data_IF_590291635244
#
_entry.id   IF_590291635244
#
_cell.length_a   1.000
_cell.length_b   1.000
_cell.length_c   1.000
_cell.angle_alpha   90.00
_cell.angle_beta   90.00
_cell.angle_gamma   90.00
#
_symmetry.space_group_name_H-M   'P 1'
#
loop_
_entity.id
_entity.type
_entity.pdbx_description
1 polymer ?
#
# COMPACT_ATOMS: atom_id res chain seq x y z
N UNK A 1 -62.12 -69.47 -6.78
CA UNK A 1 -61.31 -69.40 -5.81
C UNK A 1 -60.63 -70.72 -5.96
N UNK A 2 -59.21 -70.87 -6.21
CA UNK A 2 -58.34 -71.56 -5.96
C UNK A 2 -56.80 -70.91 -5.54
N UNK A 3 -56.01 -71.90 -5.13
CA UNK A 3 -55.26 -72.09 -4.75
C UNK A 3 -53.99 -72.02 -5.75
N UNK A 4 -52.69 -71.54 -5.43
CA UNK A 4 -51.35 -71.65 -5.86
C UNK A 4 -50.37 -71.36 -6.36
N UNK A 5 -49.38 -70.92 -4.84
CA UNK A 5 -47.77 -70.75 -5.43
C UNK A 5 -47.29 -71.42 -6.52
N UNK A 6 -46.38 -70.63 -6.70
CA UNK A 6 -44.97 -71.48 -7.44
C UNK A 6 -44.75 -72.05 -8.66
N UNK A 7 -43.64 -71.71 -9.43
CA UNK A 7 -42.80 -72.70 -10.07
C UNK A 7 -42.25 -72.14 -11.70
N UNK A 8 -40.78 -72.08 -11.43
CA UNK A 8 -40.08 -71.82 -12.75
C UNK A 8 -40.16 -72.91 -13.77
N UNK A 9 -39.72 -72.24 -15.28
CA UNK A 9 -38.84 -73.04 -15.68
C UNK A 9 -38.22 -72.25 -17.00
N UNK A 10 -37.32 -72.88 -17.07
CA UNK A 10 -36.24 -72.38 -18.15
C UNK A 10 -36.47 -72.90 -19.56
N UNK A 11 -36.17 -72.11 -20.45
CA UNK A 11 -36.26 -73.25 -21.95
C UNK A 11 -35.24 -72.16 -22.36
N UNK A 12 -33.56 -72.38 -22.45
CA UNK A 12 -32.24 -72.36 -23.36
C UNK A 12 -32.78 -72.13 -24.60
N UNK A 13 -32.42 -71.48 -25.53
CA UNK A 13 -32.82 -71.12 -27.01
C UNK A 13 -31.15 -70.59 -27.39
N UNK A 14 -30.55 -70.95 -27.69
CA UNK A 14 -29.17 -70.93 -28.66
C UNK A 14 -28.65 -69.54 -29.63
N UNK A 15 -28.02 -68.21 -29.51
CA UNK A 15 -27.36 -67.96 -30.17
C UNK A 15 -28.15 -66.90 -31.53
N UNK A 16 -27.61 -66.02 -31.62
CA UNK A 16 -27.33 -65.33 -33.00
C UNK A 16 -26.61 -64.08 -32.27
N UNK A 17 -24.86 -63.88 -32.37
CA UNK A 17 -24.22 -62.95 -32.86
C UNK A 17 -24.42 -61.85 -33.04
N UNK A 18 -24.31 -60.58 -33.06
CA UNK A 18 -23.94 -58.94 -33.31
C UNK A 18 -23.74 -57.84 -32.25
N UNK A 19 -22.45 -57.97 -32.38
CA UNK A 19 -22.02 -56.64 -31.11
C UNK A 19 -22.23 -55.39 -31.53
N UNK A 20 -22.97 -54.68 -30.59
CA UNK A 20 -23.19 -53.27 -31.07
C UNK A 20 -22.31 -52.65 -29.85
N UNK A 21 -21.19 -52.25 -30.64
CA UNK A 21 -20.35 -51.16 -29.18
C UNK A 21 -20.59 -50.05 -28.49
N UNK A 22 -20.46 -49.99 -27.65
CA UNK A 22 -20.63 -48.95 -26.62
C UNK A 22 -20.44 -47.74 -27.65
N UNK A 23 -21.20 -46.75 -27.97
CA UNK A 23 -21.06 -44.77 -28.00
C UNK A 23 -20.56 -44.37 -27.01
N UNK A 24 -19.90 -43.78 -26.29
CA UNK A 24 -19.53 -43.04 -25.22
C UNK A 24 -19.07 -41.89 -26.45
N UNK A 25 -20.64 -40.94 -25.40
CA UNK A 25 -20.74 -39.45 -25.85
C UNK A 25 -18.96 -38.44 -25.41
N UNK A 26 -18.48 -38.40 -26.33
CA UNK A 26 -17.58 -37.04 -26.06
C UNK A 26 -18.55 -36.10 -26.30
N UNK A 27 -18.44 -35.39 -24.95
CA UNK A 27 -18.94 -34.05 -24.40
C UNK A 27 -17.39 -33.07 -24.58
N UNK A 28 -16.66 -32.98 -25.73
CA UNK A 28 -15.71 -31.84 -25.78
C UNK A 28 -16.06 -30.57 -25.88
N UNK A 29 -16.44 -29.67 -24.35
CA UNK A 29 -17.04 -28.34 -24.03
C UNK A 29 -15.56 -27.98 -24.68
N UNK A 30 -15.11 -27.20 -25.73
CA UNK A 30 -13.73 -26.51 -25.95
C UNK A 30 -13.73 -25.57 -24.73
N UNK A 31 -12.82 -25.61 -23.71
CA UNK A 31 -12.10 -25.38 -22.71
C UNK A 31 -11.36 -24.09 -23.66
N UNK A 32 -11.73 -22.91 -23.51
CA UNK A 32 -11.25 -22.03 -23.29
C UNK A 32 -9.54 -21.56 -22.95
N UNK A 33 -8.86 -21.33 -23.49
CA UNK A 33 -7.14 -21.12 -22.82
C UNK A 33 -7.28 -20.26 -21.40
N UNK A 34 -7.44 -20.76 -20.12
CA UNK A 34 -7.49 -20.00 -19.22
C UNK A 34 -6.15 -19.12 -19.25
N UNK A 35 -6.74 -17.74 -19.98
CA UNK A 35 -6.00 -16.52 -19.76
C UNK A 35 -4.94 -16.46 -18.39
N UNK A 36 -3.97 -17.25 -18.15
CA UNK A 36 -2.98 -16.95 -16.94
C UNK A 36 -3.17 -15.24 -16.69
N UNK A 37 -3.76 -14.88 -15.67
CA UNK A 37 -4.15 -13.65 -15.42
C UNK A 37 -2.98 -13.41 -14.32
N UNK A 38 -2.08 -14.17 -13.57
CA UNK A 38 -0.89 -14.22 -12.75
C UNK A 38 0.35 -14.41 -13.47
N UNK A 39 1.14 -13.05 -13.23
CA UNK A 39 2.29 -13.10 -14.07
C UNK A 39 3.41 -13.34 -12.58
N UNK A 40 4.26 -14.11 -12.15
CA UNK A 40 5.30 -14.66 -11.29
C UNK A 40 6.39 -14.21 -11.48
N UNK A 41 7.20 -13.00 -10.29
CA UNK A 41 8.14 -12.29 -11.27
C UNK A 41 8.94 -13.25 -10.00
N UNK A 42 10.15 -13.58 -10.21
CA UNK A 42 11.29 -14.18 -9.22
C UNK A 42 12.62 -13.47 -8.92
N UNK A 43 13.34 -13.10 -8.69
CA UNK A 43 14.74 -12.22 -8.83
C UNK A 43 14.42 -11.41 -9.93
N UNK A 44 13.74 -10.26 -10.10
CA UNK A 44 13.58 -10.00 -11.92
C UNK A 44 13.99 -8.49 -11.24
N UNK A 45 15.08 -8.28 -12.57
CA UNK A 45 15.95 -7.25 -13.16
C UNK A 45 15.57 -6.81 -14.38
N UNK A 46 14.57 -6.07 -14.72
CA UNK A 46 14.52 -4.77 -15.46
C UNK A 46 15.43 -4.77 -16.40
N UNK A 47 15.33 -4.94 -17.51
CA UNK A 47 16.12 -4.84 -18.67
C UNK A 47 16.22 -3.65 -20.07
N UNK A 48 14.96 -3.25 -19.77
CA UNK A 48 14.36 -2.07 -20.33
C UNK A 48 12.99 -1.72 -20.22
N UNK A 49 12.75 -0.27 -20.53
CA UNK A 49 11.00 0.24 -19.71
C UNK A 49 10.49 -0.70 -20.44
N UNK A 50 9.40 -0.53 -19.30
CA UNK A 50 8.34 -1.39 -18.87
C UNK A 50 7.17 -0.58 -18.58
N UNK A 51 5.55 -1.11 -19.30
CA UNK A 51 4.79 -0.55 -18.35
C UNK A 51 3.60 -2.04 -18.49
N UNK A 52 3.63 -2.56 -17.14
CA UNK A 52 2.65 -3.57 -16.95
C UNK A 52 1.38 -3.34 -17.15
N UNK A 53 0.49 -4.55 -17.93
CA UNK A 53 -1.09 -4.71 -18.31
C UNK A 53 -1.50 -4.50 -17.36
N UNK A 54 -2.49 -3.71 -17.07
CA UNK A 54 -3.74 -3.31 -15.86
C UNK A 54 -4.72 -4.72 -15.68
N UNK A 55 -4.85 -5.36 -16.50
CA UNK A 55 -5.69 -6.67 -16.35
C UNK A 55 -4.93 -7.98 -15.48
N UNK A 56 -3.45 -7.68 -15.54
CA UNK A 56 -3.07 -8.59 -14.86
C UNK A 56 -2.60 -8.69 -13.62
N UNK A 57 -2.13 -9.53 -12.50
CA UNK A 57 -1.69 -10.00 -11.03
C UNK A 57 -0.36 -10.06 -11.45
N UNK A 58 0.90 -9.10 -11.00
CA UNK A 58 1.45 -9.68 -10.58
C UNK A 58 2.25 -10.24 -9.31
N UNK A 59 2.75 -11.13 -9.10
CA UNK A 59 3.33 -11.64 -8.16
C UNK A 59 4.83 -11.50 -8.03
N UNK A 60 5.55 -10.94 -6.69
CA UNK A 60 6.73 -10.71 -6.63
C UNK A 60 7.05 -11.76 -6.13
N UNK A 61 7.82 -12.21 -6.06
CA UNK A 61 9.24 -13.19 -5.20
C UNK A 61 10.62 -12.82 -5.19
N UNK A 62 10.86 -12.75 -3.75
CA UNK A 62 12.30 -12.15 -3.99
C UNK A 62 11.86 -10.91 -4.20
N UNK A 63 13.28 -10.78 -5.06
CA UNK A 63 13.85 -9.01 -5.14
C UNK A 63 13.20 -8.79 -7.00
N UNK A 64 12.28 -7.46 -6.88
CA UNK A 64 11.91 -7.13 -8.05
C UNK A 64 13.02 -5.45 -8.44
N UNK A 65 14.03 -5.14 -9.02
CA UNK A 65 14.88 -4.06 -9.08
C UNK A 65 14.37 -3.22 -10.58
N UNK A 66 14.54 -2.30 -10.41
CA UNK A 66 14.12 -1.18 -11.57
C UNK A 66 15.97 -0.35 -11.79
N UNK A 67 16.78 -0.74 -12.52
CA UNK A 67 18.40 0.09 -12.55
C UNK A 67 17.91 1.05 -13.01
N UNK A 68 19.26 2.09 -13.28
CA UNK A 68 19.12 2.93 -13.49
C UNK A 68 19.08 3.30 -14.96
N UNK A 69 18.24 4.19 -15.20
CA UNK A 69 17.76 4.63 -16.47
C UNK A 69 16.85 3.96 -16.94
N UNK A 70 16.09 3.05 -16.47
CA UNK A 70 14.70 2.38 -17.05
C UNK A 70 13.73 2.98 -15.90
N UNK A 71 12.50 2.95 -16.90
CA UNK A 71 11.28 3.43 -16.18
C UNK A 71 10.63 2.14 -16.10
N UNK A 72 9.86 2.02 -14.94
CA UNK A 72 8.91 0.64 -14.65
C UNK A 72 7.54 2.08 -14.52
N UNK A 73 6.41 1.84 -15.60
CA UNK A 73 5.33 2.04 -15.01
C UNK A 73 4.24 1.14 -14.85
N UNK A 74 3.55 1.78 -13.81
CA UNK A 74 2.49 0.32 -13.28
C UNK A 74 0.90 1.20 -13.57
N UNK A 75 0.08 0.53 -14.71
CA UNK A 75 -1.19 1.89 -14.22
C UNK A 75 -1.99 1.11 -13.81
N UNK A 76 -3.32 2.63 -13.52
CA UNK A 76 -4.17 2.46 -12.81
C UNK A 76 -5.41 0.84 -12.94
N UNK A 77 -5.72 0.11 -11.68
CA UNK A 77 -6.26 -1.26 -11.84
C UNK A 77 -5.54 -2.48 -11.50
N UNK A 78 -4.07 -2.17 -11.85
CA UNK A 78 -3.11 -3.13 -11.30
C UNK A 78 -3.07 -3.59 -10.10
N UNK A 79 -3.22 -5.12 -9.93
CA UNK A 79 -2.58 -5.70 -8.98
C UNK A 79 -1.50 -6.09 -8.84
N UNK A 80 -0.31 -5.73 -7.51
CA UNK A 80 0.77 -6.32 -7.63
C UNK A 80 1.14 -6.84 -6.15
N UNK A 81 1.54 -8.07 -5.93
CA UNK A 81 1.74 -9.03 -4.52
C UNK A 81 2.56 -9.65 -4.06
N UNK A 82 3.46 -9.15 -2.89
CA UNK A 82 4.45 -9.15 -2.39
C UNK A 82 4.38 -10.74 -1.65
N UNK A 83 5.27 -11.57 -1.86
CA UNK A 83 5.93 -13.05 -1.08
C UNK A 83 6.95 -12.49 -0.26
N UNK A 84 6.70 -13.26 0.65
CA UNK A 84 7.43 -13.01 1.80
C UNK A 84 8.90 -12.26 1.75
N UNK A 85 9.12 -11.45 2.24
CA UNK A 85 10.61 -10.35 2.38
C UNK A 85 10.65 -9.51 1.27
N UNK A 86 9.86 -9.85 -0.07
CA UNK A 86 10.53 -9.46 -1.08
C UNK A 86 10.11 -7.57 -1.08
N UNK A 87 10.88 -7.68 -2.06
CA UNK A 87 11.55 -6.02 -1.83
C UNK A 87 11.34 -5.60 -3.68
N UNK A 88 11.34 -4.24 -3.97
CA UNK A 88 11.24 -3.93 -4.58
C UNK A 88 12.28 -2.40 -4.60
N UNK A 89 13.21 -2.70 -5.97
CA UNK A 89 14.54 -1.85 -5.49
C UNK A 89 14.32 -1.36 -6.89
N UNK A 90 14.34 0.36 -6.21
CA UNK A 90 13.88 1.06 -7.46
C UNK A 90 15.44 2.25 -7.53
N UNK A 91 16.12 2.06 -8.53
CA UNK A 91 17.53 2.78 -8.62
C UNK A 91 17.27 3.37 -10.47
N UNK A 92 16.21 3.42 -11.13
CA UNK A 92 15.25 4.22 -12.33
C UNK A 92 14.75 5.09 -11.48
N UNK A 93 13.24 4.80 -12.69
CA UNK A 93 11.83 6.12 -12.32
C UNK A 93 10.97 4.75 -11.93
N UNK A 94 10.01 4.71 -10.94
CA UNK A 94 8.90 4.05 -10.75
C UNK A 94 7.78 5.69 -10.91
N UNK A 95 6.52 4.86 -11.69
CA UNK A 95 5.41 5.67 -12.10
C UNK A 95 4.42 4.17 -11.37
N UNK A 96 3.40 4.39 -10.34
CA UNK A 96 2.38 3.90 -9.88
C UNK A 96 1.36 4.80 -10.05
N UNK A 97 0.44 4.06 -10.62
CA UNK A 97 -1.10 4.53 -10.82
C UNK A 97 -1.23 5.88 -11.45
N UNK A 98 -2.47 6.46 -11.64
CA UNK A 98 -2.67 7.85 -12.76
C UNK A 98 -1.43 8.69 -12.60
N UNK A 99 -1.24 8.96 -13.62
CA UNK A 99 -0.30 10.29 -14.42
C UNK A 99 -0.63 11.27 -13.84
N UNK A 100 0.19 12.33 -12.94
CA UNK A 100 0.24 13.68 -12.21
C UNK A 100 -0.17 14.82 -13.31
N UNK A 101 -0.17 14.46 -14.63
CA UNK A 101 -0.62 15.26 -15.84
C UNK A 101 -2.47 15.27 -15.74
N UNK A 102 -2.72 14.34 -15.32
CA UNK A 102 -4.68 13.91 -15.31
C UNK A 102 -5.12 14.58 -14.09
N UNK A 103 -6.30 14.91 -14.58
CA UNK A 103 -7.25 15.74 -13.24
C UNK A 103 -7.51 14.63 -12.37
N UNK A 104 -7.89 13.19 -12.43
CA UNK A 104 -8.84 12.57 -11.63
C UNK A 104 -8.29 11.44 -11.57
N UNK A 105 -8.27 10.41 -10.47
CA UNK A 105 -7.59 8.80 -10.16
C UNK A 105 -9.32 8.58 -10.49
N UNK A 106 -9.38 7.31 -11.28
CA UNK A 106 -10.65 6.43 -11.84
C UNK A 106 -10.83 5.35 -11.17
N UNK A 107 -9.49 4.77 -10.81
CA UNK A 107 -9.10 3.66 -10.35
C UNK A 107 -8.06 3.25 -9.27
N UNK A 108 -7.70 2.31 -8.46
CA UNK A 108 -6.57 2.03 -7.91
C UNK A 108 -5.36 1.29 -8.38
N UNK A 109 -4.28 1.41 -7.90
CA UNK A 109 -3.27 0.50 -7.71
C UNK A 109 -2.95 -0.01 -6.80
N UNK A 110 -3.44 -1.42 -6.55
CA UNK A 110 -3.08 -2.16 -5.25
C UNK A 110 -1.80 -3.00 -5.23
N UNK A 111 -1.36 -2.58 -3.66
CA UNK A 111 -0.01 -3.25 -3.84
C UNK A 111 0.25 -3.78 -2.13
N UNK A 112 0.35 -5.32 -2.43
CA UNK A 112 -0.41 -5.64 -0.83
C UNK A 112 0.24 -7.53 -0.82
N UNK A 113 0.63 -7.80 0.24
CA UNK A 113 1.05 -9.14 0.70
C UNK A 113 0.64 -10.48 -0.58
N UNK A 114 1.73 -11.34 -1.23
CA UNK A 114 0.75 -12.56 -1.43
C UNK A 114 0.27 -13.62 -0.25
N UNK A 115 0.30 -13.09 0.65
CA UNK A 115 -0.54 -13.99 1.97
C UNK A 115 -1.63 -14.20 2.06
N UNK A 116 -2.34 -15.52 1.63
CA UNK A 116 -3.77 -15.64 2.15
C UNK A 116 -4.38 -14.82 3.48
N UNK A 117 -3.85 -14.79 4.63
CA UNK A 117 -4.02 -13.62 5.64
C UNK A 117 -2.79 -12.88 5.96
N UNK A 118 -2.93 -11.77 5.05
CA UNK A 118 -2.15 -10.71 5.11
C UNK A 118 -1.77 -9.98 6.72
N UNK A 119 -0.60 -10.03 7.04
CA UNK A 119 -0.22 -9.19 8.12
C UNK A 119 1.05 -7.70 7.97
N UNK A 120 1.00 -7.09 8.70
CA UNK A 120 2.09 -5.92 8.76
C UNK A 120 3.81 -6.88 8.63
N UNK A 121 4.49 -6.23 7.75
CA UNK A 121 6.03 -7.32 7.79
C UNK A 121 5.97 -8.51 6.79
N UNK A 122 4.93 -8.51 6.11
CA UNK A 122 4.54 -9.42 5.08
C UNK A 122 5.77 -9.65 3.95
N UNK A 123 5.94 -8.30 3.96
CA UNK A 123 6.77 -7.76 2.68
C UNK A 123 7.84 -6.73 2.99
N UNK A 124 9.31 -6.51 2.32
CA UNK A 124 9.71 -5.57 2.74
C UNK A 124 9.12 -4.38 2.64
N UNK A 125 9.01 -3.95 1.27
CA UNK A 125 8.73 -2.26 0.93
C UNK A 125 8.92 -2.33 -0.37
N UNK A 126 8.90 -1.29 -0.93
CA UNK A 126 9.55 -0.53 -1.85
C UNK A 126 10.50 0.39 -1.32
N UNK A 127 11.73 0.59 -1.76
CA UNK A 127 13.12 1.02 -1.25
C UNK A 127 13.47 1.86 -2.99
N UNK A 128 13.93 3.02 -3.06
CA UNK A 128 13.85 3.85 -3.62
C UNK A 128 15.88 4.16 -3.13
N UNK A 129 16.46 3.74 -3.75
CA UNK A 129 18.12 3.41 -3.65
C UNK A 129 19.21 4.33 -4.94
N UNK A 130 18.31 5.65 -4.86
CA UNK A 130 19.17 6.64 -6.12
C UNK A 130 19.23 7.56 -5.47
N UNK A 131 19.80 9.06 -6.32
CA UNK A 131 19.58 10.05 -5.82
C UNK A 131 19.04 11.02 -6.87
N UNK A 132 18.49 12.11 -6.68
CA UNK A 132 17.73 13.04 -7.66
C UNK A 132 16.44 12.56 -8.71
N UNK A 133 15.96 11.47 -8.47
CA UNK A 133 14.63 11.04 -9.13
C UNK A 133 13.46 12.20 -8.61
N UNK A 134 12.84 13.09 -10.00
CA UNK A 134 11.57 13.84 -9.75
C UNK A 134 11.07 13.38 -10.41
N UNK A 135 11.02 12.63 -10.93
CA UNK A 135 9.95 11.97 -12.31
C UNK A 135 8.91 10.86 -11.98
N UNK A 136 10.21 10.16 -10.60
CA UNK A 136 8.92 8.85 -9.84
C UNK A 136 7.91 9.56 -9.16
N UNK A 137 6.30 8.92 -9.23
CA UNK A 137 5.53 9.07 -8.33
C UNK A 137 4.42 7.84 -7.72
N UNK A 138 3.90 7.87 -7.10
CA UNK A 138 3.01 6.79 -6.59
C UNK A 138 1.31 8.03 -6.62
N UNK A 139 0.79 7.74 -7.27
CA UNK A 139 -0.85 8.50 -7.35
C UNK A 139 -2.19 7.70 -7.69
N UNK A 140 -2.63 7.45 -6.17
CA UNK A 140 -3.68 6.39 -6.54
C UNK A 140 -3.78 4.92 -6.95
N UNK A 141 -3.09 4.87 -5.58
CA UNK A 141 -2.77 3.40 -4.96
C UNK A 141 -2.80 3.18 -3.06
N UNK A 142 -3.57 1.81 -3.38
CA UNK A 142 -3.13 1.25 -1.97
C UNK A 142 -2.44 0.81 -1.57
N UNK A 143 -1.52 0.79 -0.29
CA UNK A 143 -0.37 0.09 -0.22
C UNK A 143 -0.60 -0.48 1.32
N UNK A 144 -0.22 -1.97 1.63
CA UNK A 144 -0.79 -2.58 2.99
C UNK A 144 0.17 -3.28 3.12
N UNK A 145 0.61 -4.28 4.29
CA UNK A 145 0.86 -4.85 4.92
C UNK A 145 2.50 -5.10 4.62
N UNK A 146 3.25 -3.95 4.59
CA UNK A 146 4.86 -4.09 4.50
C UNK A 146 5.26 -4.00 5.70
N UNK A 147 6.76 -3.94 6.23
CA UNK A 147 7.44 -3.51 6.95
C UNK A 147 8.16 -2.17 6.81
N UNK A 148 8.05 -1.40 5.37
CA UNK A 148 8.20 -0.11 5.21
C UNK A 148 7.29 0.05 3.84
N UNK A 149 6.29 0.46 4.11
CA UNK A 149 5.61 0.50 2.74
C UNK A 149 6.51 1.36 1.08
N UNK A 150 6.83 2.91 1.87
CA UNK A 150 8.04 3.59 1.42
C UNK A 150 9.05 3.73 2.09
N UNK A 151 10.14 3.73 1.28
CA UNK A 151 11.68 3.66 1.96
C UNK A 151 12.20 4.69 0.70
N UNK A 152 12.59 5.77 1.12
CA UNK A 152 12.73 7.07 0.24
C UNK A 152 13.76 7.64 1.07
N UNK A 153 15.14 6.53 0.05
CA UNK A 153 16.14 7.41 0.30
C UNK A 153 16.91 8.33 -0.69
N UNK A 154 17.15 9.74 -0.45
CA UNK A 154 17.62 10.39 -1.30
C UNK A 154 17.21 10.82 -2.02
N UNK A 155 16.17 10.49 -2.81
CA UNK A 155 14.86 10.57 -4.41
C UNK A 155 14.60 11.34 -3.54
N UNK A 156 13.29 11.67 -4.42
CA UNK A 156 12.00 13.25 -4.03
C UNK A 156 11.24 12.81 -4.72
N UNK A 157 10.00 11.48 -4.97
CA UNK A 157 9.46 11.41 -5.73
C UNK A 157 7.71 12.06 -4.68
N UNK A 158 6.92 11.95 -5.55
CA UNK A 158 5.35 12.76 -5.74
C UNK A 158 4.95 11.44 -5.00
N UNK A 159 4.51 11.24 -3.80
CA UNK A 159 3.38 10.33 -3.17
C UNK A 159 1.95 11.04 -2.48
N UNK A 160 0.73 10.63 -3.97
CA UNK A 160 -0.22 11.59 -3.59
C UNK A 160 -1.80 11.00 -3.65
N UNK A 161 -2.44 11.25 -3.25
CA UNK A 161 -3.94 11.10 -3.52
C UNK A 161 -4.14 9.03 -3.25
N UNK A 162 -3.02 8.67 -1.94
CA UNK A 162 -2.69 6.93 -1.79
C UNK A 162 -3.52 6.77 -0.18
N UNK A 163 -3.64 5.44 -0.16
CA UNK A 163 -3.85 4.73 0.82
C UNK A 163 -3.00 3.83 1.52
N UNK A 164 -2.31 4.88 2.25
CA UNK A 164 -1.42 3.59 3.47
C UNK A 164 -1.76 3.27 4.64
N UNK A 165 -2.01 1.83 4.41
CA UNK A 165 -2.54 1.06 5.80
C UNK A 165 -1.83 0.10 6.38
N UNK A 166 -2.26 -0.46 7.49
CA UNK A 166 -1.97 -1.97 7.75
C UNK A 166 0.17 -1.90 7.65
N UNK A 167 0.73 -1.13 7.46
CA UNK A 167 2.12 -1.54 7.48
C UNK A 167 2.76 -1.13 9.01
N UNK A 168 3.71 -1.59 9.45
CA UNK A 168 4.86 -1.52 10.34
C UNK A 168 5.20 0.52 9.89
N UNK A 169 5.45 0.53 9.18
CA UNK A 169 6.20 2.14 8.67
C UNK A 169 5.41 2.36 7.38
N UNK A 170 4.37 3.10 7.33
CA UNK A 170 3.80 3.97 6.17
C UNK A 170 4.93 4.18 5.21
N UNK A 171 5.55 5.23 5.50
CA UNK A 171 6.46 6.35 4.85
C UNK A 171 7.87 6.24 5.35
N UNK A 172 8.76 6.04 5.25
CA UNK A 172 10.03 6.55 5.68
C UNK A 172 10.94 7.50 4.67
N UNK A 173 11.05 8.74 5.36
CA UNK A 173 11.92 9.56 4.13
C UNK A 173 13.37 9.93 5.18
N UNK A 174 14.39 9.33 4.36
CA UNK A 174 15.31 9.57 4.63
C UNK A 174 16.18 11.10 2.96
N UNK A 175 16.49 11.80 3.90
CA UNK A 175 17.25 12.48 2.98
C UNK A 175 16.63 13.14 1.54
N UNK A 176 15.10 13.17 1.84
CA UNK A 176 14.48 13.48 0.77
C UNK A 176 13.79 14.91 1.12
N UNK A 177 13.30 15.12 -0.36
CA UNK A 177 12.43 16.30 0.08
C UNK A 177 10.91 16.25 -1.09
N UNK A 178 10.60 14.85 -1.29
CA UNK A 178 9.29 14.37 -1.22
C UNK A 178 8.41 15.32 -1.09
N UNK A 179 7.38 15.18 -1.89
CA UNK A 179 5.64 15.75 -1.69
C UNK A 179 4.44 14.33 -1.44
N UNK A 180 4.40 14.34 -0.31
CA UNK A 180 3.70 14.05 0.24
C UNK A 180 2.18 14.58 0.79
N UNK A 181 1.06 14.12 -0.65
CA UNK A 181 -0.44 15.20 -0.09
C UNK A 181 -1.67 14.28 -0.66
N UNK A 182 -2.83 14.72 0.32
CA UNK A 182 -3.67 13.45 -0.04
C UNK A 182 -3.65 12.72 0.20
N UNK A 183 -3.03 11.93 0.70
CA UNK A 183 -3.10 10.82 1.63
C UNK A 183 -3.40 10.19 2.41
N UNK A 184 -4.56 9.16 2.78
CA UNK A 184 -4.94 8.61 4.07
C UNK A 184 -4.21 7.68 4.46
N UNK A 185 -3.07 8.14 5.36
CA UNK A 185 -2.57 7.10 6.50
C UNK A 185 -2.74 6.76 7.54
N UNK A 186 -3.28 5.63 7.49
CA UNK A 186 -3.85 4.57 8.43
C UNK A 186 -3.68 3.63 9.35
N UNK A 187 -3.86 3.14 10.38
CA UNK A 187 -4.16 1.86 11.07
C UNK A 187 -2.23 1.44 10.73
N UNK A 188 -1.18 2.57 10.66
CA UNK A 188 0.43 1.70 10.82
C UNK A 188 0.53 1.72 12.35
N UNK A 189 1.84 1.31 12.50
CA UNK A 189 2.51 1.50 13.77
C UNK A 189 3.37 2.49 13.45
N UNK A 190 3.96 3.05 12.51
CA UNK A 190 4.57 4.78 12.52
C UNK A 190 3.56 4.96 10.92
N UNK A 191 2.80 5.81 11.37
CA UNK A 191 2.78 6.75 9.65
C UNK A 191 3.80 7.33 9.00
N UNK A 192 4.34 8.32 9.22
CA UNK A 192 5.61 8.82 8.57
C UNK A 192 6.59 9.54 9.62
N UNK A 193 7.91 8.56 8.96
CA UNK A 193 9.32 8.80 9.67
C UNK A 193 10.06 9.32 8.78
N UNK A 194 10.77 11.23 9.11
CA UNK A 194 11.70 11.90 8.67
C UNK A 194 12.63 11.93 9.18
N UNK A 195 13.75 11.63 8.27
CA UNK A 195 15.25 11.66 9.20
C UNK A 195 15.63 12.73 7.47
N UNK A 196 17.14 12.72 8.65
CA UNK A 196 18.19 13.56 7.67
C UNK A 196 17.74 15.84 7.94
N UNK A 197 18.95 16.12 7.75
CA UNK A 197 18.97 17.60 8.28
C UNK A 197 18.70 18.55 7.10
N UNK A 198 19.01 18.38 6.13
CA UNK A 198 19.29 19.32 5.09
C UNK A 198 18.30 18.94 3.88
N UNK A 199 17.18 18.16 4.24
CA UNK A 199 15.94 18.39 3.39
C UNK A 199 14.78 18.53 4.50
N UNK A 200 13.86 19.03 3.23
CA UNK A 200 12.82 19.59 3.51
C UNK A 200 11.23 19.17 2.92
N UNK A 201 11.39 17.90 3.31
CA UNK A 201 10.00 16.89 2.46
C UNK A 201 8.71 18.23 3.07
N UNK A 202 7.85 17.89 2.07
CA UNK A 202 6.35 18.52 2.52
C UNK A 202 5.13 17.64 2.35
N UNK A 203 4.83 17.57 3.68
CA UNK A 203 3.83 16.66 4.29
C UNK A 203 2.55 18.03 4.47
N UNK A 204 1.70 17.81 3.75
CA UNK A 204 0.45 18.71 3.43
C UNK A 204 -0.94 18.16 2.80
N UNK A 205 -1.98 18.20 3.53
CA UNK A 205 -3.28 18.10 3.40
C UNK A 205 -3.63 16.31 3.64
N UNK A 206 -2.87 15.30 4.41
CA UNK A 206 -3.12 14.62 4.65
C UNK A 206 -4.24 14.30 6.01
N UNK A 207 -4.60 12.95 5.79
CA UNK A 207 -5.82 12.44 6.79
C UNK A 207 -4.84 11.56 7.10
N UNK A 208 -3.82 11.72 8.48
CA UNK A 208 -2.69 11.18 9.44
C UNK A 208 -3.52 10.37 10.73
N UNK A 209 -4.52 8.95 10.30
CA UNK A 209 -5.48 8.97 11.77
C UNK A 209 -4.80 7.26 12.12
N UNK A 210 -5.37 6.81 13.47
CA UNK A 210 -4.77 6.11 14.01
C UNK A 210 -3.71 4.97 13.24
N UNK A 211 -2.66 5.63 13.61
CA UNK A 211 -1.08 5.48 14.08
C UNK A 211 -0.98 5.29 15.11
N UNK A 212 -0.19 4.35 15.72
CA UNK A 212 0.73 4.61 17.29
C UNK A 212 1.43 5.92 17.25
N UNK A 213 2.32 5.40 16.32
CA UNK A 213 3.38 7.61 15.69
C UNK A 213 2.60 7.72 14.48
N UNK A 214 1.90 9.18 14.04
CA UNK A 214 1.03 9.43 12.96
C UNK A 214 2.33 10.05 12.33
N UNK A 215 2.96 11.25 13.19
CA UNK A 215 4.56 11.34 12.79
C UNK A 215 5.70 11.20 13.57
N UNK A 216 6.72 10.60 13.00
CA UNK A 216 8.17 10.32 13.80
C UNK A 216 9.29 11.10 13.23
N UNK A 217 9.41 12.28 13.53
CA UNK A 217 10.07 13.55 13.39
C UNK A 217 11.74 13.60 13.81
N UNK A 218 12.40 13.18 12.89
CA UNK A 218 14.02 13.75 13.47
C UNK A 218 14.76 14.52 12.58
N UNK A 219 13.68 15.41 11.44
CA UNK A 219 14.09 16.67 10.55
C UNK A 219 13.40 17.58 10.66
N UNK A 220 13.79 18.29 11.60
CA UNK A 220 13.45 19.56 11.69
C UNK A 220 13.00 20.50 10.69
N UNK A 221 13.65 20.14 9.23
CA UNK A 221 13.28 21.04 8.34
C UNK A 221 11.95 20.95 7.73
N UNK A 222 11.18 19.78 7.81
CA UNK A 222 9.95 19.09 7.35
C UNK A 222 8.60 20.19 7.49
N UNK A 223 8.53 20.42 6.48
CA UNK A 223 7.18 21.73 6.31
C UNK A 223 5.87 20.59 6.39
N UNK A 224 5.50 20.63 7.90
CA UNK A 224 4.30 19.62 7.69
C UNK A 224 3.30 20.85 8.12
N UNK A 225 2.52 20.77 7.59
CA UNK A 225 0.68 21.98 7.65
C UNK A 225 -0.08 21.16 6.67
N UNK A 226 -1.40 22.02 7.32
CA UNK A 226 -2.75 21.40 6.90
C UNK A 226 -3.04 20.00 6.66
N UNK A 227 -2.63 19.12 7.79
CA UNK A 227 -3.01 17.99 7.86
C UNK A 227 -3.37 17.51 8.88
N UNK A 228 -4.61 16.81 8.84
CA UNK A 228 -5.46 15.89 9.85
C UNK A 228 -4.90 14.66 10.71
N UNK A 229 -4.22 15.10 11.90
CA UNK A 229 -3.39 14.78 13.06
C UNK A 229 -3.76 13.91 13.92
N UNK A 230 -5.43 13.48 13.83
CA UNK A 230 -6.35 13.07 14.84
C UNK A 230 -6.04 11.60 15.41
N UNK A 231 -6.63 11.09 16.11
CA UNK A 231 -6.71 9.45 16.39
C UNK A 231 -5.45 9.33 16.65
N UNK A 232 -4.38 9.49 16.77
CA UNK A 232 -3.43 8.43 17.15
C UNK A 232 -3.15 8.34 18.37
N UNK A 233 -1.76 7.45 18.64
CA UNK A 233 -1.60 7.13 19.90
C UNK A 233 -0.89 8.20 20.22
N UNK A 234 0.09 8.57 19.15
CA UNK A 234 0.81 9.85 19.47
C UNK A 234 0.77 10.78 18.04
N UNK A 235 0.19 12.25 17.61
CA UNK A 235 0.03 12.35 16.62
C UNK A 235 1.32 12.84 15.74
N UNK A 236 2.55 13.37 16.70
CA UNK A 236 3.86 13.80 16.56
C UNK A 236 5.07 13.54 17.76
N UNK A 237 5.76 12.85 16.89
CA UNK A 237 6.85 12.23 18.11
C UNK A 237 8.13 13.10 17.33
N UNK A 238 8.77 14.17 18.36
CA UNK A 238 10.29 14.82 17.95
C UNK A 238 10.93 14.46 19.01
N UNK A 239 12.00 13.71 17.48
CA UNK A 239 13.15 12.56 18.59
C UNK A 239 14.83 13.67 18.16
N UNK A 240 14.55 14.72 18.33
CA UNK A 240 16.06 15.54 17.71
C UNK A 240 15.86 16.68 19.07
N UNK A 241 16.71 17.45 18.86
CA UNK A 241 17.43 18.60 20.01
C UNK A 241 16.96 19.97 19.64
N UNK A 242 16.90 20.14 18.42
CA UNK A 242 16.36 21.14 17.51
C UNK A 242 14.75 21.45 17.96
N UNK A 243 13.92 22.24 17.98
CA UNK A 243 12.57 23.17 17.70
C UNK A 243 12.25 22.29 16.47
N UNK A 244 10.83 22.21 16.10
CA UNK A 244 9.80 22.21 15.18
C UNK A 244 8.83 22.89 15.08
N UNK A 245 8.90 23.75 13.92
CA UNK A 245 7.54 24.12 13.62
C UNK A 245 6.08 23.54 12.78
N UNK A 246 5.41 23.20 13.30
CA UNK A 246 4.09 22.33 12.73
C UNK A 246 2.88 23.38 12.78
N UNK A 247 2.52 23.91 12.34
CA UNK A 247 1.78 25.43 12.24
C UNK A 247 0.40 24.46 11.08
N UNK A 248 -0.82 25.36 11.20
CA UNK A 248 -2.05 24.89 11.15
C UNK A 248 -2.66 23.51 10.41
N UNK A 249 -2.02 22.44 11.21
CA UNK A 249 -2.49 21.11 11.17
C UNK A 249 -3.79 21.45 12.01
N UNK A 250 -4.81 20.25 11.85
CA UNK A 250 -5.51 20.04 12.89
C UNK A 250 -5.10 18.48 13.64
N UNK A 251 -5.38 18.86 14.99
CA UNK A 251 -5.00 18.05 15.87
C UNK A 251 -5.69 16.61 16.28
N UNK A 252 -6.88 16.84 15.79
CA UNK A 252 -8.67 16.48 16.32
C UNK A 252 -9.07 16.59 17.27
N UNK A 253 -8.82 17.91 17.87
CA UNK A 253 -9.49 18.61 18.79
C UNK A 253 -8.67 19.99 19.08
N UNK A 254 -9.55 21.59 19.37
CA UNK A 254 -9.19 22.43 19.78
C UNK A 254 -8.82 23.05 21.07
N UNK A 255 -8.55 22.11 21.85
CA UNK A 255 -8.06 22.27 23.25
C UNK A 255 -6.46 22.24 23.67
N UNK A 256 -5.82 23.00 23.75
CA UNK A 256 -4.07 22.80 23.70
C UNK A 256 -3.89 22.27 24.70
N UNK A 257 -4.22 21.53 25.83
CA UNK A 257 -3.74 20.62 26.95
C UNK A 257 -4.25 19.24 26.16
N UNK A 258 -5.26 19.08 25.43
CA UNK A 258 -5.47 17.55 24.79
C UNK A 258 -4.22 17.79 23.38
N UNK A 259 -4.23 18.71 22.62
CA UNK A 259 -3.25 18.87 21.85
C UNK A 259 -1.85 18.54 22.25
N UNK A 260 -1.51 19.08 23.61
CA UNK A 260 0.01 18.81 24.12
C UNK A 260 0.40 17.51 24.12
N UNK A 261 -1.18 16.67 24.90
CA UNK A 261 -1.17 15.18 25.05
C UNK A 261 -1.03 14.25 24.88
N UNK A 262 -0.64 14.61 23.12
CA UNK A 262 -0.55 13.84 21.33
C UNK A 262 0.86 13.79 21.01
N UNK A 263 1.01 15.03 21.50
CA UNK A 263 2.60 15.72 20.88
C UNK A 263 3.98 15.11 22.04
N UNK A 264 4.64 14.73 21.68
CA UNK A 264 5.75 14.24 22.59
C UNK A 264 7.09 15.12 22.05
N UNK A 265 7.57 16.12 22.78
CA UNK A 265 8.38 16.75 22.51
C UNK A 265 9.10 17.28 24.03
N UNK A 266 10.01 18.15 23.99
CA UNK A 266 10.98 18.68 25.13
C UNK A 266 10.02 18.99 26.57
N UNK A 267 8.34 18.86 26.57
CA UNK A 267 7.75 19.05 27.51
C UNK A 267 7.51 17.96 28.22
N UNK A 268 7.77 16.45 27.34
CA UNK A 268 7.62 15.15 28.13
C UNK A 268 8.56 14.10 28.77
N UNK A 269 9.46 14.93 29.78
CA UNK A 269 10.69 14.33 30.34
C UNK A 269 10.42 13.19 30.36
N UNK A 270 9.64 12.09 30.87
CA UNK A 270 9.41 11.17 31.32
C UNK A 270 9.30 9.97 30.39
N UNK A 271 8.56 10.62 28.75
CA UNK A 271 8.69 9.54 27.96
C UNK A 271 10.24 9.67 27.08
N UNK A 272 10.70 10.73 27.79
CA UNK A 272 12.12 10.84 26.34
C UNK A 272 13.47 10.83 27.49
N UNK A 273 13.99 9.74 27.11
CA UNK A 273 15.33 9.48 28.00
C UNK A 273 16.78 10.59 27.59
N UNK A 274 16.27 11.28 26.09
CA UNK A 274 17.21 11.84 25.57
C UNK A 274 16.70 13.83 26.28
N UNK A 275 17.64 14.79 25.41
CA UNK A 275 17.45 15.87 25.58
C UNK A 275 16.76 16.23 24.12
N UNK A 276 15.60 16.86 23.85
CA UNK A 276 14.93 16.99 22.58
C UNK A 276 13.98 17.95 22.92
N UNK A 277 14.01 19.05 21.26
CA UNK A 277 13.39 20.13 20.96
C UNK A 277 12.36 20.49 21.26
N UNK A 278 11.47 21.53 21.10
CA UNK A 278 10.17 21.59 21.49
C UNK A 278 9.01 22.04 19.92
N UNK A 279 8.18 21.56 20.14
CA UNK A 279 6.72 21.48 18.90
C UNK A 279 6.25 23.01 19.07
N UNK A 280 6.50 23.49 17.88
CA UNK A 280 5.69 25.02 18.28
C UNK A 280 4.50 24.44 16.89
N UNK A 281 3.47 24.48 17.54
CA UNK A 281 1.99 23.85 16.60
C UNK A 281 1.19 24.90 16.66
N UNK A 282 1.20 26.26 16.89
CA UNK A 282 0.13 27.25 16.87
C UNK A 282 1.02 28.57 15.81
N UNK A 283 -0.06 28.96 15.12
CA UNK A 283 -1.89 28.26 15.13
C UNK A 283 -2.14 27.22 14.60
N UNK A 284 -3.28 26.24 14.85
CA UNK A 284 -3.56 25.30 14.47
C UNK A 284 -5.22 25.55 14.03
N UNK A 285 -5.53 24.31 13.40
CA UNK A 285 -7.28 24.78 13.01
C UNK A 285 -7.89 24.28 13.72
N UNK A 286 -9.14 24.96 13.95
CA UNK A 286 -10.06 24.68 14.98
C UNK A 286 -10.76 23.44 14.87
N UNK A 287 -10.30 22.80 13.33
CA UNK A 287 -11.47 21.93 12.68
C UNK A 287 -10.75 21.33 11.73
N UNK A 288 -11.36 19.79 11.70
CA UNK A 288 -10.85 19.02 10.58
C UNK A 288 -11.04 19.87 9.20
N UNK A 289 -9.73 19.69 8.57
CA UNK A 289 -9.49 19.73 7.04
C UNK A 289 -10.38 19.46 6.27
N UNK A 290 -10.94 19.68 5.52
CA UNK A 290 -12.36 19.46 4.36
C UNK A 290 -11.51 18.85 3.18
N UNK A 291 -10.46 19.37 2.62
CA UNK A 291 -9.71 19.05 1.59
C UNK A 291 -8.66 18.04 1.98
N UNK A 292 -8.07 17.66 3.17
CA UNK A 292 -6.91 16.73 3.20
C UNK A 292 -7.85 15.58 3.42
N UNK A 293 -6.48 14.75 2.77
CA UNK A 293 -6.41 13.04 2.84
C UNK A 293 -7.02 12.58 0.94
N UNK A 294 -7.33 11.59 1.18
CA UNK A 294 -7.77 10.88 -0.05
C UNK A 294 -9.30 11.12 -0.48
N UNK A 295 -9.42 11.83 -1.95
CA UNK A 295 -10.36 12.66 -2.25
C UNK A 295 -11.69 11.71 -2.69
N UNK A 296 -11.49 10.31 -3.25
CA UNK A 296 -12.25 9.72 -3.80
C UNK A 296 -12.87 8.67 -2.89
N UNK A 297 -13.08 8.36 -2.12
CA UNK A 297 -13.46 7.82 -0.86
C UNK A 297 -14.55 6.21 -1.76
N UNK A 298 -15.23 6.99 -2.62
CA UNK A 298 -16.21 5.75 -3.34
C UNK A 298 -15.51 4.91 -4.07
N UNK A 299 -13.44 5.09 -4.51
CA UNK A 299 -12.75 3.83 -4.62
C UNK A 299 -12.43 3.21 -3.85
N UNK A 300 -12.82 3.64 -2.38
CA UNK A 300 -11.98 2.35 -0.82
C UNK A 300 -13.33 1.29 -0.68
N UNK A 301 -14.19 1.35 -1.00
CA UNK A 301 -15.68 0.64 -0.57
C UNK A 301 -15.36 -0.77 -0.73
N UNK A 302 -14.37 -1.28 -1.41
CA UNK A 302 -13.74 -2.71 -1.37
C UNK A 302 -12.59 -3.19 -0.12
N UNK A 303 -12.35 -2.06 0.68
CA UNK A 303 -11.19 -2.02 1.53
C UNK A 303 -11.74 -2.25 2.69
N UNK A 304 -12.63 -2.40 2.88
CA UNK A 304 -13.69 -1.57 4.54
C UNK A 304 -13.77 -3.53 5.14
N UNK A 305 -12.77 -4.63 4.53
CA UNK A 305 -13.15 -5.69 5.00
C UNK A 305 -11.41 -5.74 5.91
#
# INVERSE_FOLDING_TARGET
>A
MKIRLIYYLLIFCLSLVIGVGCATQETSNPVAPEENSEIALKDHRLTGNETWDPEKTYIVHGTLEIPQDITLNIPPGTTVKFGRDALLTVRGILKIGTPLDQDRVTQLVHLTSNNVRPTSDDWTGILFDHTHDLESFIRGAVLEHATIALDIKTTSPTVAECTLRQNETAITLDGSDALIQHNDILDNHIGIRTIGRQTRPKIEKNNITKNETGIFCENVQSIIRNNNLNANIFALRLNVKFDLVVTNNWWGNSDTDKIANVIVDAADPVLNIKQIGTVYYEPFANTRIADAGFPYPTLLIDLEE
#
